data_IF_840922353518
#
_entry.id   IF_840922353518
#
_cell.length_a   1.000
_cell.length_b   1.000
_cell.length_c   1.000
_cell.angle_alpha   90.00
_cell.angle_beta   90.00
_cell.angle_gamma   90.00
#
_symmetry.space_group_name_H-M   'P 1'
#
loop_
_entity.id
_entity.type
_entity.pdbx_description
1 polymer ?
#
# COMPACT_ATOMS: atom_id res chain seq x y z
N UNK A 1 -17.85 88.39 28.99
CA UNK A 1 -17.21 89.15 27.56
C UNK A 1 -15.80 88.85 27.46
N UNK A 2 -15.26 88.69 26.28
CA UNK A 2 -14.60 88.11 25.09
C UNK A 2 -13.96 86.73 25.14
N UNK A 3 -14.81 86.22 24.08
CA UNK A 3 -14.49 85.78 23.08
C UNK A 3 -12.73 85.51 22.54
N UNK A 4 -12.59 84.39 22.26
CA UNK A 4 -11.19 83.92 20.98
C UNK A 4 -10.98 82.73 21.06
N UNK A 5 -11.90 82.31 19.59
CA UNK A 5 -11.44 81.21 18.58
C UNK A 5 -10.46 81.07 18.04
N UNK A 6 -9.87 79.78 17.59
CA UNK A 6 -8.66 79.80 17.20
C UNK A 6 -8.34 78.50 16.80
N UNK A 7 -8.84 77.38 15.78
CA UNK A 7 -8.49 76.35 15.33
C UNK A 7 -7.38 75.32 15.65
N UNK A 8 -7.62 73.67 15.39
CA UNK A 8 -6.73 73.39 14.45
C UNK A 8 -5.74 71.82 14.42
N UNK A 9 -6.04 70.97 14.17
CA UNK A 9 -5.61 69.61 13.87
C UNK A 9 -4.45 68.55 14.83
N UNK A 10 -5.54 67.88 14.70
CA UNK A 10 -5.10 65.92 14.40
C UNK A 10 -5.77 65.03 15.44
N UNK A 11 -6.34 64.31 14.90
CA UNK A 11 -6.15 63.01 14.24
C UNK A 11 -5.22 62.48 14.57
N UNK A 12 -6.05 61.00 15.36
CA UNK A 12 -5.53 59.50 14.87
C UNK A 12 -6.29 59.20 16.13
N UNK A 13 -7.33 58.22 15.79
CA UNK A 13 -7.67 56.76 15.57
C UNK A 13 -6.33 56.53 16.39
N UNK A 14 -6.91 54.89 16.86
CA UNK A 14 -8.21 53.73 16.44
C UNK A 14 -8.27 53.38 18.15
N UNK A 15 -10.13 53.57 17.99
CA UNK A 15 -10.44 52.84 18.65
C UNK A 15 -11.01 51.40 18.33
N UNK A 16 -10.50 50.42 17.87
CA UNK A 16 -10.64 48.64 17.56
C UNK A 16 -11.72 48.44 18.47
N UNK A 17 -13.09 47.94 18.03
CA UNK A 17 -13.59 47.02 19.01
C UNK A 17 -14.89 46.67 18.45
N UNK A 18 -15.34 46.12 16.65
CA UNK A 18 -16.36 44.99 16.58
C UNK A 18 -16.40 44.50 15.57
N UNK A 19 -16.91 43.18 14.97
CA UNK A 19 -16.65 42.70 14.24
C UNK A 19 -15.57 41.88 12.94
N UNK A 20 -15.14 40.27 13.84
CA UNK A 20 -15.72 39.54 12.38
C UNK A 20 -15.94 37.97 13.58
N UNK A 21 -16.72 37.49 13.77
CA UNK A 21 -17.19 35.99 13.84
C UNK A 21 -16.50 35.12 12.87
N UNK A 22 -15.53 34.96 12.43
CA UNK A 22 -14.43 33.34 11.83
C UNK A 22 -15.51 32.26 12.46
N UNK A 23 -16.03 31.48 11.89
CA UNK A 23 -16.25 30.29 11.98
C UNK A 23 -14.77 29.39 11.84
N UNK A 24 -14.96 28.49 13.69
CA UNK A 24 -13.39 27.55 13.66
C UNK A 24 -13.99 26.51 12.65
N UNK A 25 -13.19 26.55 12.15
CA UNK A 25 -12.82 25.60 10.96
C UNK A 25 -12.10 24.55 12.21
N UNK A 26 -12.50 23.57 12.54
CA UNK A 26 -11.32 22.68 13.44
C UNK A 26 -10.35 21.97 12.03
N UNK A 27 -9.63 22.87 12.02
CA UNK A 27 -8.30 22.03 11.86
C UNK A 27 -7.49 21.70 12.58
N UNK A 28 -8.18 20.35 12.60
CA UNK A 28 -6.71 18.94 13.27
C UNK A 28 -5.34 19.53 12.92
N UNK A 29 -4.51 19.75 13.65
CA UNK A 29 -3.51 20.35 14.16
C UNK A 29 -2.52 18.83 14.23
N UNK A 30 -2.46 18.00 13.35
CA UNK A 30 -1.56 16.85 13.53
C UNK A 30 0.06 17.42 13.14
N UNK A 31 0.82 17.15 14.19
CA UNK A 31 2.49 17.50 13.22
C UNK A 31 2.45 16.55 11.91
N UNK A 32 2.32 16.90 10.71
CA UNK A 32 2.86 16.50 9.42
C UNK A 32 4.40 16.50 9.10
N UNK A 33 4.43 15.16 9.33
CA UNK A 33 6.31 14.68 8.98
C UNK A 33 6.28 14.78 7.42
N UNK A 34 7.51 15.76 7.20
CA UNK A 34 7.85 15.96 5.92
C UNK A 34 8.80 15.25 5.62
N UNK A 35 8.61 14.23 4.87
CA UNK A 35 9.57 13.21 4.53
C UNK A 35 10.29 13.91 2.98
N UNK A 36 11.84 14.72 3.42
CA UNK A 36 12.45 15.28 2.19
C UNK A 36 13.07 14.12 1.38
N UNK A 37 12.75 13.51 -0.05
CA UNK A 37 13.33 12.72 -0.85
C UNK A 37 14.34 13.96 -1.98
N UNK A 38 15.65 13.72 -1.60
CA UNK A 38 16.66 14.52 -2.42
C UNK A 38 17.39 13.92 -3.20
N UNK A 39 17.69 12.36 -3.07
CA UNK A 39 18.75 11.86 -3.68
C UNK A 39 17.86 10.80 -4.19
N UNK A 40 18.54 10.05 -5.91
CA UNK A 40 17.76 9.43 -6.53
C UNK A 40 18.28 8.87 -7.39
N UNK A 41 19.93 9.01 -7.66
CA UNK A 41 20.71 8.38 -8.38
C UNK A 41 21.36 6.91 -8.35
N UNK A 42 21.07 6.69 -6.86
CA UNK A 42 21.55 5.36 -6.41
C UNK A 42 20.69 4.46 -7.00
N UNK A 43 21.27 3.29 -7.93
CA UNK A 43 20.62 2.12 -8.47
C UNK A 43 20.99 1.32 -7.20
N UNK A 44 20.86 0.79 -6.28
CA UNK A 44 21.14 -0.22 -5.05
C UNK A 44 21.33 0.38 -3.91
N UNK A 45 20.40 -0.70 -2.96
CA UNK A 45 20.40 -0.37 -1.49
C UNK A 45 20.30 -1.58 -0.55
N UNK A 46 21.44 -1.61 0.09
CA UNK A 46 21.82 -2.96 0.78
C UNK A 46 20.62 -3.24 1.80
N UNK A 47 19.85 -4.49 1.50
CA UNK A 47 19.19 -5.05 2.16
C UNK A 47 19.43 -5.13 3.89
N UNK A 48 20.40 -5.63 4.23
CA UNK A 48 21.50 -5.80 5.14
C UNK A 48 21.49 -4.12 5.90
N UNK A 49 21.31 -2.82 5.10
CA UNK A 49 21.34 -1.92 5.93
C UNK A 49 19.96 -1.30 7.04
N UNK A 50 19.16 -1.91 6.59
CA UNK A 50 17.68 -1.84 7.21
C UNK A 50 17.20 -2.81 7.69
N UNK A 51 17.43 -4.32 7.45
CA UNK A 51 17.11 -5.68 7.49
C UNK A 51 17.79 -6.57 8.41
N UNK A 52 17.62 -7.00 9.26
CA UNK A 52 18.46 -8.38 10.12
C UNK A 52 18.66 -9.53 9.65
N UNK A 53 17.51 -9.92 8.96
CA UNK A 53 17.32 -11.38 8.68
C UNK A 53 16.03 -11.81 7.14
N UNK A 54 16.20 -12.58 6.65
CA UNK A 54 15.52 -12.62 5.53
C UNK A 54 15.22 -14.31 4.91
N UNK A 55 13.87 -14.63 5.09
CA UNK A 55 13.33 -15.70 5.14
C UNK A 55 12.81 -15.75 3.90
N UNK A 56 12.60 -16.78 3.25
CA UNK A 56 11.73 -17.46 1.90
C UNK A 56 10.58 -18.53 2.28
N UNK A 57 9.66 -18.23 1.74
CA UNK A 57 8.77 -19.51 1.48
C UNK A 57 8.08 -19.41 0.41
N UNK A 58 8.41 -21.01 -0.32
CA UNK A 58 7.69 -21.42 -1.48
C UNK A 58 5.81 -21.73 -1.09
N UNK A 59 5.64 -21.31 -1.84
CA UNK A 59 3.97 -21.45 -1.90
C UNK A 59 4.19 -22.76 -2.51
N UNK A 60 3.42 -23.57 -2.11
CA UNK A 60 2.61 -24.96 -2.52
C UNK A 60 2.33 -24.66 -4.19
N UNK A 61 2.62 -25.55 -5.08
CA UNK A 61 1.80 -25.44 -6.31
C UNK A 61 1.50 -26.95 -6.27
N UNK A 62 0.13 -26.98 -6.72
CA UNK A 62 -1.01 -28.07 -6.90
C UNK A 62 -2.18 -27.66 -8.05
N UNK A 63 -2.64 -29.00 -8.37
CA UNK A 63 -3.68 -29.30 -9.45
C UNK A 63 -4.88 -27.79 -8.73
N UNK A 64 -5.14 -27.67 -7.44
CA UNK A 64 -5.82 -26.95 -6.67
C UNK A 64 -5.98 -25.53 -6.43
N UNK A 65 -4.08 -25.27 -6.33
CA UNK A 65 -3.41 -24.20 -6.18
C UNK A 65 -2.54 -23.49 -6.67
N UNK A 66 -2.97 -23.17 -7.63
CA UNK A 66 -2.06 -22.75 -9.34
C UNK A 66 -2.12 -21.02 -9.18
N UNK A 67 -1.18 -20.31 -8.65
CA UNK A 67 -1.26 -18.72 -8.63
C UNK A 67 -0.71 -18.20 -9.88
N UNK A 68 -1.29 -16.95 -10.36
CA UNK A 68 -1.26 -16.56 -11.40
C UNK A 68 -0.68 -15.18 -10.59
N UNK A 69 -1.07 -13.80 -11.27
CA UNK A 69 -0.05 -12.63 -10.68
C UNK A 69 -1.04 -12.01 -9.23
N UNK A 70 -0.14 -12.82 -8.02
CA UNK A 70 -0.71 -11.65 -7.15
C UNK A 70 -1.16 -10.45 -6.48
N UNK A 71 -1.81 -9.98 -6.37
CA UNK A 71 -2.15 -8.74 -5.76
C UNK A 71 -2.24 -8.17 -4.52
N UNK A 72 -2.51 -9.09 -3.30
CA UNK A 72 -2.56 -8.56 -2.00
C UNK A 72 -2.33 -9.34 -1.62
N UNK A 73 -1.15 -10.08 -0.47
CA UNK A 73 -1.28 -10.60 0.66
C UNK A 73 -1.22 -10.02 1.99
N UNK A 74 -2.32 -10.53 2.76
CA UNK A 74 -2.14 -10.43 4.07
C UNK A 74 -2.14 -11.90 4.71
N UNK A 75 -0.64 -11.58 5.69
CA UNK A 75 -0.47 -12.63 7.21
C UNK A 75 -1.26 -12.05 8.38
N UNK A 76 -1.79 -13.35 9.04
CA UNK A 76 -2.35 -13.80 10.45
C UNK A 76 -1.26 -14.18 11.29
N UNK A 77 -1.13 -14.52 12.40
CA UNK A 77 -0.29 -15.19 13.33
C UNK A 77 -0.65 -16.91 12.94
N UNK A 78 -1.34 -17.47 12.14
CA UNK A 78 -1.71 -18.69 11.98
C UNK A 78 -1.62 -18.80 10.63
N UNK A 79 -1.90 -17.96 9.68
CA UNK A 79 -2.06 -18.20 8.02
C UNK A 79 -1.45 -16.88 7.09
N UNK A 80 -1.20 -17.41 5.37
CA UNK A 80 -1.06 -16.87 4.88
C UNK A 80 -2.28 -16.60 3.73
N UNK A 81 -3.05 -15.27 3.76
CA UNK A 81 -4.12 -14.82 3.13
C UNK A 81 -3.03 -14.28 1.48
N UNK A 82 -3.83 -15.21 -0.20
CA UNK A 82 -3.12 -14.51 -1.01
C UNK A 82 -4.49 -13.99 -2.21
N UNK A 83 -4.58 -12.84 -2.38
CA UNK A 83 -5.54 -12.67 -3.36
C UNK A 83 -4.91 -12.42 -4.72
N UNK A 84 -5.54 -13.24 -5.86
CA UNK A 84 -4.95 -13.12 -7.61
C UNK A 84 -5.48 -11.34 -8.17
N UNK A 85 -4.28 -11.11 -8.75
CA UNK A 85 -5.01 -9.70 -9.45
C UNK A 85 -5.89 -9.78 -10.47
N UNK A 86 -6.23 -10.98 -11.36
CA UNK A 86 -7.08 -11.42 -12.97
C UNK A 86 -7.73 -12.63 -11.98
N UNK A 87 -8.70 -13.09 -12.31
CA UNK A 87 -9.00 -14.48 -12.29
C UNK A 87 -9.53 -15.00 -10.96
N UNK A 88 -10.30 -14.13 -10.58
CA UNK A 88 -10.14 -14.30 -8.81
C UNK A 88 -11.05 -15.37 -8.61
N UNK A 89 -10.59 -16.60 -8.24
CA UNK A 89 -11.48 -17.96 -7.78
C UNK A 89 -11.72 -17.76 -6.23
N UNK A 90 -11.55 -16.78 -5.52
CA UNK A 90 -11.44 -16.52 -4.11
C UNK A 90 -10.02 -16.26 -3.74
N UNK A 91 -9.89 -16.51 -2.09
CA UNK A 91 -8.43 -16.17 -1.49
C UNK A 91 -7.89 -17.53 -1.23
N UNK A 92 -6.66 -17.50 -1.59
CA UNK A 92 -6.08 -19.11 -1.30
C UNK A 92 -5.14 -18.69 0.25
N UNK A 93 -5.25 -19.54 1.13
CA UNK A 93 -4.98 -19.91 2.48
C UNK A 93 -3.74 -20.74 2.42
N UNK A 94 -2.61 -20.15 2.81
CA UNK A 94 -1.24 -21.49 3.01
C UNK A 94 -1.06 -21.02 4.55
N UNK A 95 -0.44 -22.18 5.24
CA UNK A 95 0.43 -21.87 6.34
C UNK A 95 1.55 -21.14 6.59
N UNK A 96 2.48 -20.92 7.36
CA UNK A 96 3.24 -20.09 7.51
C UNK A 96 4.92 -20.95 6.78
N UNK A 97 4.59 -22.18 6.33
CA UNK A 97 5.51 -23.12 5.32
C UNK A 97 5.21 -23.00 4.08
N UNK A 98 4.00 -22.52 3.79
CA UNK A 98 3.80 -22.50 2.24
C UNK A 98 3.00 -23.12 1.75
N UNK A 99 2.80 -23.75 2.62
CA UNK A 99 1.71 -25.34 2.56
C UNK A 99 0.34 -25.03 2.29
N UNK A 100 -0.65 -25.08 0.97
CA UNK A 100 -1.88 -24.67 1.04
C UNK A 100 -2.63 -25.57 1.51
N UNK A 101 -3.58 -24.72 1.94
CA UNK A 101 -4.86 -25.45 3.26
C UNK A 101 -5.97 -25.23 2.34
N UNK A 102 -6.60 -24.22 1.89
CA UNK A 102 -7.62 -24.46 0.95
C UNK A 102 -8.21 -23.32 0.45
N UNK A 103 -9.31 -22.48 0.01
CA UNK A 103 -9.51 -21.28 -0.63
C UNK A 103 -11.17 -21.04 -0.21
N UNK A 104 -10.63 -19.95 0.38
CA UNK A 104 -11.85 -19.15 0.59
C UNK A 104 -12.88 -18.28 -0.02
N UNK A 105 -13.84 -18.38 0.10
CA UNK A 105 -15.15 -17.80 -1.41
C UNK A 105 -14.90 -18.63 -2.71
N UNK A 106 -15.96 -18.41 -3.26
CA UNK A 106 -16.04 -19.03 -4.79
C UNK A 106 -17.10 -17.83 -5.65
N UNK A 107 -16.15 -17.69 -6.72
CA UNK A 107 -16.73 -16.84 -7.91
C UNK A 107 -18.29 -17.62 -8.11
N UNK A 108 -19.61 -16.67 -8.18
CA UNK A 108 -20.86 -17.75 -8.71
C UNK A 108 -21.83 -16.72 -8.04
N UNK A 109 -23.03 -17.23 -7.58
CA UNK A 109 -24.21 -16.46 -7.62
C UNK A 109 -25.14 -17.13 -6.13
N UNK A 110 -24.46 -17.82 -5.42
CA UNK A 110 -24.72 -18.59 -4.25
C UNK A 110 -24.68 -17.46 -2.83
N UNK A 111 -25.75 -17.52 -2.12
CA UNK A 111 -25.45 -16.79 -1.14
C UNK A 111 -23.79 -16.34 0.11
N UNK A 112 -23.00 -17.58 -0.37
CA UNK A 112 -21.95 -17.58 0.11
C UNK A 112 -20.82 -17.49 -0.77
N UNK A 113 -21.16 -17.27 -1.95
CA UNK A 113 -20.59 -16.78 -3.39
C UNK A 113 -20.33 -15.05 -3.80
N UNK A 114 -19.32 -14.80 -4.27
CA UNK A 114 -18.93 -14.07 -4.99
C UNK A 114 -19.01 -13.31 -6.32
N UNK A 115 -20.05 -12.59 -7.21
CA UNK A 115 -19.81 -12.20 -8.70
C UNK A 115 -18.46 -11.55 -8.81
N UNK A 116 -18.46 -10.68 -8.04
CA UNK A 116 -16.68 -10.01 -8.58
C UNK A 116 -16.14 -9.65 -7.16
N UNK A 117 -15.15 -10.09 -6.82
CA UNK A 117 -14.16 -9.91 -5.65
C UNK A 117 -13.41 -8.63 -5.55
N UNK A 118 -13.79 -7.65 -5.09
CA UNK A 118 -12.59 -6.41 -5.37
C UNK A 118 -11.48 -6.70 -4.45
N UNK A 119 -12.01 -6.84 -3.25
CA UNK A 119 -10.66 -6.42 -2.20
C UNK A 119 -10.72 -8.11 -0.73
N UNK A 120 -10.33 -7.98 0.13
CA UNK A 120 -10.61 -8.68 1.06
C UNK A 120 -9.91 -8.13 2.62
N UNK A 121 -9.70 -8.15 3.42
CA UNK A 121 -9.63 -7.51 4.89
C UNK A 121 -9.82 -8.88 5.77
N UNK A 122 -8.94 -9.15 7.40
CA UNK A 122 -8.93 -9.62 7.91
C UNK A 122 -9.28 -9.10 9.62
N UNK A 123 -9.72 -9.50 10.89
CA UNK A 123 -10.06 -9.57 11.73
C UNK A 123 -9.12 -11.01 12.37
N UNK A 124 -8.42 -10.41 12.72
CA UNK A 124 -7.33 -11.33 13.41
C UNK A 124 -7.72 -11.59 15.00
N UNK A 125 -8.22 -11.15 15.67
CA UNK A 125 -9.12 -11.21 17.11
C UNK A 125 -9.94 -11.90 16.90
N UNK A 126 -11.44 -11.86 15.92
CA UNK A 126 -12.35 -12.53 15.62
C UNK A 126 -12.05 -13.58 14.75
N UNK A 127 -10.98 -13.92 14.17
CA UNK A 127 -10.69 -14.95 13.30
C UNK A 127 -11.48 -15.15 12.10
N UNK A 128 -11.70 -13.44 11.47
CA UNK A 128 -13.07 -13.34 10.73
C UNK A 128 -12.15 -13.09 9.22
N UNK A 129 -12.69 -13.01 8.61
CA UNK A 129 -12.16 -12.70 6.87
C UNK A 129 -13.54 -12.57 6.11
N UNK A 130 -12.96 -11.02 5.68
CA UNK A 130 -13.92 -10.07 4.69
C UNK A 130 -13.41 -10.22 3.36
N UNK A 131 -14.69 -10.68 2.73
CA UNK A 131 -14.56 -10.30 1.06
C UNK A 131 -15.33 -9.12 0.76
N UNK A 132 -15.22 -8.55 -0.28
CA UNK A 132 -16.20 -7.56 -0.83
C UNK A 132 -15.91 -7.97 -1.80
N UNK A 133 -17.53 -8.24 -2.41
CA UNK A 133 -18.46 -7.95 -3.45
C UNK A 133 -18.69 -6.83 -4.39
N UNK A 134 -17.98 -6.50 -5.01
CA UNK A 134 -18.29 -5.02 -5.66
C UNK A 134 -19.51 -4.92 -6.86
N UNK A 135 -19.84 -6.79 -7.24
CA UNK A 135 -21.04 -6.26 -7.98
C UNK A 135 -22.09 -5.95 -7.23
N UNK A 136 -22.21 -6.98 -6.35
CA UNK A 136 -23.51 -6.85 -5.13
C UNK A 136 -23.38 -5.84 -4.06
N UNK A 137 -22.45 -5.11 -3.64
CA UNK A 137 -22.23 -4.06 -3.13
C UNK A 137 -22.26 -4.42 -1.55
N UNK A 138 -21.75 -6.13 -1.03
CA UNK A 138 -21.87 -6.42 -0.04
C UNK A 138 -20.20 -6.79 0.50
N UNK A 139 -20.49 -7.24 1.89
CA UNK A 139 -19.38 -7.93 2.67
C UNK A 139 -19.77 -9.20 2.45
N UNK A 140 -18.80 -10.32 2.34
CA UNK A 140 -19.23 -11.92 2.47
C UNK A 140 -18.48 -11.86 4.11
N UNK A 141 -18.99 -12.86 5.13
CA UNK A 141 -18.27 -12.81 6.01
C UNK A 141 -17.91 -14.32 6.09
N UNK A 142 -16.37 -15.05 6.54
CA UNK A 142 -16.18 -15.74 6.91
C UNK A 142 -15.32 -16.36 7.70
N UNK A 143 -15.58 -17.21 8.97
CA UNK A 143 -14.28 -17.89 9.89
C UNK A 143 -12.89 -18.10 8.73
N UNK A 144 -12.05 -17.99 9.83
CA UNK A 144 -10.31 -18.23 9.23
C UNK A 144 -10.85 -19.52 8.81
N UNK A 145 -11.36 -20.74 8.99
CA UNK A 145 -11.39 -21.97 8.48
C UNK A 145 -12.56 -22.27 7.34
N UNK A 146 -13.07 -21.03 6.71
CA UNK A 146 -13.60 -20.81 4.97
C UNK A 146 -14.93 -21.06 5.52
N UNK A 147 -15.11 -21.01 6.77
CA UNK A 147 -17.21 -21.37 7.05
C UNK A 147 -17.85 -19.91 6.31
N UNK A 148 -18.41 -20.18 5.90
CA UNK A 148 -19.76 -19.02 5.35
C UNK A 148 -20.27 -18.29 6.90
N UNK A 149 -20.42 -17.24 6.96
CA UNK A 149 -20.74 -16.25 8.68
C UNK A 149 -22.38 -16.23 8.14
N UNK A 150 -22.05 -14.55 7.67
CA UNK A 150 -23.37 -14.06 7.27
C UNK A 150 -22.92 -12.92 5.87
N UNK A 151 -23.50 -11.99 5.55
CA UNK A 151 -23.18 -11.07 4.64
C UNK A 151 -23.93 -9.10 5.14
N UNK A 152 -23.18 -8.61 4.99
CA UNK A 152 -22.95 -7.10 5.40
C UNK A 152 -23.86 -6.35 3.78
N UNK A 153 -24.61 -5.84 3.50
CA UNK A 153 -25.10 -5.10 2.13
C UNK A 153 -24.64 -3.95 2.90
N UNK A 154 -23.58 -3.18 1.87
CA UNK A 154 -23.07 -1.84 2.09
C UNK A 154 -23.21 -1.23 1.05
N UNK A 155 -24.13 -1.11 0.18
CA UNK A 155 -24.89 -0.57 -1.25
C UNK A 155 -23.82 0.48 -1.53
N UNK A 156 -22.07 0.33 -1.87
CA UNK A 156 -21.25 1.04 -2.22
C UNK A 156 -20.52 0.35 -2.83
N UNK A 157 -20.24 1.17 -4.36
CA UNK A 157 -18.99 0.10 -4.88
C UNK A 157 -17.95 0.48 -4.38
N UNK A 158 -17.02 -0.37 -4.11
CA UNK A 158 -15.36 -0.11 -3.66
C UNK A 158 -14.75 -1.19 -4.66
N UNK A 159 -13.47 -0.45 -4.74
CA UNK A 159 -12.38 -1.24 -5.05
C UNK A 159 -11.30 -1.56 -4.17
N UNK A 160 -11.34 -0.63 -3.64
CA UNK A 160 -10.24 -1.14 -2.26
C UNK A 160 -11.35 -1.12 -0.59
N UNK A 161 -10.57 -1.93 0.09
CA UNK A 161 -11.60 -2.20 1.51
C UNK A 161 -10.99 -2.49 2.19
N UNK A 162 -11.05 -1.98 3.29
CA UNK A 162 -10.45 -2.56 4.57
C UNK A 162 -11.32 -2.47 5.89
N UNK A 163 -10.66 -3.37 6.78
CA UNK A 163 -11.91 -3.10 8.47
C UNK A 163 -10.78 -2.83 9.33
N UNK A 164 -10.98 -1.88 10.36
CA UNK A 164 -10.70 -2.05 11.82
C UNK A 164 -11.79 -1.79 12.74
N UNK A 165 -11.59 -1.39 13.50
CA UNK A 165 -12.12 -0.90 14.83
C UNK A 165 -13.75 -0.86 14.50
N UNK A 166 -14.32 -2.08 14.47
CA UNK A 166 -15.63 -2.36 14.03
C UNK A 166 -16.24 -1.45 12.87
N UNK A 167 -15.25 -1.15 11.51
CA UNK A 167 -16.08 -0.26 11.05
C UNK A 167 -14.96 -0.72 9.54
N UNK A 168 -15.78 -0.17 8.31
CA UNK A 168 -15.68 -0.76 7.39
C UNK A 168 -14.90 0.65 6.67
N UNK A 169 -14.15 0.31 5.83
CA UNK A 169 -13.63 1.54 5.04
C UNK A 169 -13.36 1.11 3.52
N UNK A 170 -14.05 2.17 2.47
CA UNK A 170 -14.92 1.70 1.60
C UNK A 170 -14.08 2.75 0.36
N UNK A 171 -13.02 2.82 -0.38
CA UNK A 171 -12.69 3.07 -1.55
C UNK A 171 -12.95 3.07 -3.42
N UNK A 172 -13.39 3.92 -3.62
CA UNK A 172 -13.51 3.95 -5.00
C UNK A 172 -13.44 5.12 -5.67
N UNK A 173 -12.26 5.20 -6.98
CA UNK A 173 -12.28 6.63 -7.36
C UNK A 173 -13.19 6.80 -7.93
N UNK A 174 -13.89 7.81 -8.10
CA UNK A 174 -14.85 8.93 -9.07
C UNK A 174 -16.58 7.74 -8.89
N UNK A 175 -16.80 7.65 -7.51
CA UNK A 175 -18.31 7.00 -7.40
C UNK A 175 -19.28 7.05 -8.57
N UNK A 176 -19.33 7.52 -9.76
CA UNK A 176 -20.46 8.05 -10.68
C UNK A 176 -21.45 7.53 -10.35
N UNK A 177 -21.98 6.25 -9.47
CA UNK A 177 -23.16 5.92 -8.87
C UNK A 177 -23.13 4.90 -7.59
N UNK A 178 -21.88 5.79 -6.87
CA UNK A 178 -22.08 5.82 -5.60
C UNK A 178 -23.09 6.81 -4.76
N UNK A 179 -23.80 6.11 -3.74
CA UNK A 179 -24.51 6.60 -2.57
C UNK A 179 -24.05 6.31 -1.29
N UNK A 180 -23.00 7.55 -0.99
CA UNK A 180 -22.88 8.67 -1.12
C UNK A 180 -21.66 8.48 -2.53
N UNK A 181 -21.57 9.86 -2.83
CA UNK A 181 -20.96 10.35 -4.16
C UNK A 181 -19.61 11.10 -2.90
N UNK A 182 -19.09 10.19 -2.29
CA UNK A 182 -17.50 10.54 -2.08
C UNK A 182 -16.59 9.29 -2.22
N UNK A 183 -15.13 9.80 -2.34
CA UNK A 183 -14.61 8.22 -2.91
C UNK A 183 -14.06 7.83 -1.69
N UNK A 184 -14.23 8.18 -0.41
CA UNK A 184 -13.77 7.10 0.63
C UNK A 184 -14.94 7.34 1.74
N UNK A 185 -15.28 6.15 2.00
CA UNK A 185 -16.71 6.13 2.87
C UNK A 185 -16.55 5.23 3.49
N UNK A 186 -16.93 5.44 4.95
CA UNK A 186 -16.94 4.77 6.47
C UNK A 186 -18.32 4.23 7.13
N UNK A 187 -18.38 2.72 6.90
CA UNK A 187 -19.34 1.97 7.74
C UNK A 187 -19.07 1.58 8.53
N UNK A 188 -20.42 1.37 9.28
CA UNK A 188 -20.86 0.39 10.36
C UNK A 188 -20.98 -1.42 10.34
N UNK A 189 -21.01 -2.00 10.81
CA UNK A 189 -21.74 -3.10 10.60
C UNK A 189 -23.04 -3.31 10.35
N UNK A 190 -23.61 -2.72 10.05
CA UNK A 190 -25.26 -2.72 9.83
C UNK A 190 -25.27 -1.67 8.25
N UNK A 191 -23.44 -1.60 7.70
CA UNK A 191 -23.81 -0.50 6.25
C UNK A 191 -24.58 0.52 6.47
N UNK A 192 -24.37 0.97 7.62
CA UNK A 192 -24.64 2.55 8.11
C UNK A 192 -23.41 3.36 7.38
N UNK A 193 -23.38 4.64 7.02
CA UNK A 193 -22.39 5.35 6.72
C UNK A 193 -22.40 5.83 8.35
N UNK A 194 -21.30 6.21 8.46
CA UNK A 194 -20.36 6.57 9.57
C UNK A 194 -19.66 8.17 9.13
N UNK A 195 -18.78 7.75 8.40
CA UNK A 195 -18.51 9.28 7.95
C UNK A 195 -18.05 8.97 6.47
N UNK A 196 -17.36 10.66 5.53
CA UNK A 196 -17.15 10.37 4.55
C UNK A 196 -16.02 11.36 4.37
N UNK A 197 -15.58 11.14 2.90
CA UNK A 197 -14.42 12.08 2.57
C UNK A 197 -14.66 12.22 1.82
N UNK A 198 -13.77 13.11 0.69
CA UNK A 198 -13.12 13.18 -0.77
C UNK A 198 -14.71 13.12 -1.78
N UNK A 199 -15.73 14.49 -1.22
CA UNK A 199 -16.78 14.41 -2.37
C UNK A 199 -16.61 14.31 -3.38
N UNK A 200 -17.12 13.97 -4.48
CA UNK A 200 -17.10 13.80 -5.76
C UNK A 200 -17.14 15.24 -6.54
N UNK A 201 -15.87 15.93 -6.70
CA UNK A 201 -15.83 17.55 -7.66
C UNK A 201 -16.25 17.07 -9.00
N UNK A 202 -15.52 16.21 -9.57
CA UNK A 202 -15.05 16.04 -10.67
C UNK A 202 -15.43 14.15 -10.82
N UNK A 203 -16.33 14.38 -12.35
CA UNK A 203 -16.04 13.02 -12.57
C UNK A 203 -14.82 12.50 -13.55
N UNK A 204 -14.17 11.44 -12.86
CA UNK A 204 -12.57 10.63 -14.14
C UNK A 204 -13.68 9.62 -14.68
N UNK A 205 -13.41 9.18 -15.91
CA UNK A 205 -13.35 8.49 -16.57
C UNK A 205 -12.56 7.06 -16.95
N UNK A 206 -11.62 7.25 -15.31
CA UNK A 206 -10.62 6.34 -14.91
C UNK A 206 -10.80 6.26 -13.15
N UNK A 207 -10.39 5.23 -13.43
CA UNK A 207 -10.68 4.46 -11.95
C UNK A 207 -8.95 4.12 -11.19
N UNK A 208 -8.39 4.80 -10.52
CA UNK A 208 -7.35 4.26 -10.30
C UNK A 208 -7.35 3.94 -8.42
N UNK A 209 -6.31 3.23 -8.09
CA UNK A 209 -5.92 2.94 -7.03
C UNK A 209 -5.69 3.64 -5.86
N UNK A 210 -5.84 3.25 -4.75
CA UNK A 210 -5.77 4.04 -3.39
C UNK A 210 -4.70 3.23 -2.45
N UNK A 211 -3.95 3.76 -1.26
CA UNK A 211 -3.22 2.43 -0.57
C UNK A 211 -4.49 2.37 0.55
N UNK A 212 -4.50 1.47 0.85
CA UNK A 212 -4.59 1.33 2.26
C UNK A 212 -3.69 0.28 2.94
N UNK A 213 -3.11 0.55 3.68
CA UNK A 213 -2.07 0.11 4.65
C UNK A 213 -2.55 -0.07 6.03
N UNK A 214 -3.01 -1.40 6.71
CA UNK A 214 -3.38 -1.83 7.95
C UNK A 214 -2.10 -1.85 8.67
N UNK A 215 -2.18 -1.07 10.21
CA UNK A 215 -1.31 -1.25 11.31
C UNK A 215 -1.99 -1.53 12.77
N UNK A 216 -1.10 -1.86 13.31
CA UNK A 216 -2.27 -2.04 14.66
C UNK A 216 -3.69 -1.28 15.03
N UNK A 217 -3.19 0.33 14.76
CA UNK A 217 -3.78 1.36 15.52
C UNK A 217 -4.46 1.95 14.45
N UNK A 218 -3.80 1.92 13.18
CA UNK A 218 -4.06 2.58 12.49
C UNK A 218 -4.63 2.14 10.53
N UNK A 219 -5.09 3.01 9.72
CA UNK A 219 -4.92 2.73 8.82
C UNK A 219 -4.28 3.45 7.66
N UNK A 220 -3.28 3.49 7.27
CA UNK A 220 -2.66 4.81 6.07
C UNK A 220 -2.88 4.90 5.05
N UNK A 221 -3.41 6.08 4.36
CA UNK A 221 -4.09 6.08 3.11
C UNK A 221 -3.59 7.12 2.27
N UNK A 222 -3.63 6.90 1.32
CA UNK A 222 -3.65 7.76 0.31
C UNK A 222 -3.84 7.52 -1.24
N UNK A 223 -4.77 8.65 -1.86
CA UNK A 223 -4.94 8.33 -3.07
C UNK A 223 -3.83 8.45 -4.53
N UNK A 224 -4.08 7.41 -5.29
CA UNK A 224 -2.95 7.60 -6.66
C UNK A 224 -2.49 8.39 -6.71
N UNK A 225 -1.25 8.88 -6.84
CA UNK A 225 -0.18 10.12 -7.70
C UNK A 225 -0.62 10.88 -6.74
N UNK A 226 -0.30 10.78 -4.97
CA UNK A 226 -0.57 11.58 -4.19
C UNK A 226 0.53 11.62 -3.35
N UNK A 227 1.15 12.51 -2.71
CA UNK A 227 2.30 13.35 -2.23
C UNK A 227 2.23 13.30 -0.57
N UNK A 228 0.75 12.95 -0.18
CA UNK A 228 0.16 13.13 1.41
C UNK A 228 -0.36 11.99 1.60
N UNK A 229 0.52 11.67 2.91
CA UNK A 229 -0.25 10.47 3.38
C UNK A 229 -0.99 10.89 4.50
N UNK A 230 -2.65 9.87 4.96
CA UNK A 230 -3.20 10.05 5.98
C UNK A 230 -3.09 8.68 6.85
N UNK A 231 -3.60 9.03 8.15
CA UNK A 231 -3.58 8.50 9.22
C UNK A 231 -5.64 8.35 8.81
N UNK A 232 -5.87 7.24 9.00
CA UNK A 232 -7.19 7.00 9.79
C UNK A 232 -7.66 6.00 10.58
N UNK A 233 -8.12 6.70 12.04
CA UNK A 233 -8.51 6.04 12.91
C UNK A 233 -9.70 6.35 13.70
N UNK A 234 -10.39 5.25 13.79
CA UNK A 234 -11.79 5.30 14.19
C UNK A 234 -12.78 6.36 13.06
N UNK A 235 -12.67 5.92 12.07
CA UNK A 235 -13.34 7.20 11.34
C UNK A 235 -12.85 8.26 10.72
N UNK A 236 -11.59 8.82 11.52
CA UNK A 236 -11.21 10.23 11.20
C UNK A 236 -10.02 10.30 10.32
N UNK A 237 -9.94 11.07 9.47
CA UNK A 237 -8.81 11.02 8.81
C UNK A 237 -7.70 12.45 8.97
N UNK A 238 -6.81 12.41 9.41
CA UNK A 238 -5.40 13.31 10.05
C UNK A 238 -4.41 12.91 9.11
N UNK A 239 -3.69 14.36 8.49
CA UNK A 239 -2.26 14.19 8.06
C UNK A 239 -1.48 13.75 8.71
N UNK A 240 -0.60 12.83 7.82
CA UNK A 240 0.51 11.95 8.53
C UNK A 240 2.09 12.34 7.79
N UNK A 241 1.95 11.93 6.65
CA UNK A 241 3.35 12.55 6.21
C UNK A 241 2.73 13.34 5.02
N UNK A 242 3.93 13.83 4.34
CA UNK A 242 4.21 14.62 3.32
C UNK A 242 5.51 14.29 2.41
N UNK A 243 5.61 13.32 1.10
CA UNK A 243 6.56 12.84 0.50
C UNK A 243 6.95 14.34 -0.18
N UNK A 244 8.12 14.87 0.24
CA UNK A 244 8.46 16.17 -0.48
C UNK A 244 9.56 15.83 -1.49
N UNK A 245 9.58 15.87 -2.35
CA UNK A 245 10.14 15.24 -4.23
C UNK A 245 10.89 16.29 -4.29
N UNK A 246 10.99 17.44 -3.46
CA UNK A 246 11.25 18.90 -3.90
C UNK A 246 11.20 19.34 -5.38
N UNK A 247 12.53 19.73 -6.17
CA UNK A 247 12.74 19.68 -7.45
C UNK A 247 12.06 18.48 -8.31
N UNK A 248 12.39 17.42 -7.79
CA UNK A 248 12.00 16.04 -8.61
C UNK A 248 10.32 15.77 -8.90
N UNK A 249 9.53 16.68 -8.22
CA UNK A 249 8.03 16.78 -8.37
C UNK A 249 7.39 16.94 -9.53
N UNK A 250 6.55 15.86 -9.87
CA UNK A 250 5.85 16.04 -11.19
C UNK A 250 4.81 17.18 -10.97
N UNK A 251 4.63 18.52 -12.05
CA UNK A 251 3.61 19.14 -12.08
C UNK A 251 2.40 18.80 -11.59
N UNK A 252 1.55 20.19 -11.66
CA UNK A 252 0.26 19.72 -11.18
C UNK A 252 -0.63 19.44 -12.42
N UNK A 253 -0.24 19.93 -13.27
CA UNK A 253 -0.86 19.89 -14.96
C UNK A 253 -0.26 18.39 -15.27
N UNK A 254 0.72 18.23 -15.54
CA UNK A 254 1.21 16.62 -16.05
C UNK A 254 0.26 15.53 -15.24
N UNK A 255 0.23 15.48 -13.79
CA UNK A 255 -0.38 14.60 -12.86
C UNK A 255 -2.26 14.77 -13.05
N UNK A 256 -2.51 15.65 -13.61
CA UNK A 256 -3.81 16.17 -13.57
C UNK A 256 -3.60 15.45 -15.22
N UNK A 257 -3.30 15.42 -15.93
CA UNK A 257 -3.25 14.77 -17.69
C UNK A 257 -3.17 13.70 -17.39
N UNK A 258 -2.58 12.65 -16.70
CA UNK A 258 -2.47 11.38 -16.45
C UNK A 258 -4.09 10.74 -15.64
N UNK A 259 -4.59 11.83 -14.73
CA UNK A 259 -5.63 11.41 -13.86
C UNK A 259 -6.88 11.48 -15.01
N UNK A 260 -6.98 12.20 -15.56
CA UNK A 260 -7.85 12.65 -16.63
C UNK A 260 -7.83 11.60 -17.68
N UNK A 261 -6.69 11.35 -18.06
CA UNK A 261 -6.24 10.44 -19.12
C UNK A 261 -6.50 11.19 -20.55
N UNK A 262 -6.10 12.23 -20.13
CA UNK A 262 -5.99 13.74 -21.44
C UNK A 262 -4.84 13.22 -22.29
N UNK A 263 -3.28 12.51 -21.18
CA UNK A 263 -2.27 12.09 -21.92
C UNK A 263 -1.95 10.68 -21.50
N UNK A 264 -1.37 10.09 -22.20
CA UNK A 264 -0.85 8.37 -21.71
C UNK A 264 0.13 8.78 -20.78
N UNK A 265 -0.41 7.50 -19.46
CA UNK A 265 1.17 7.99 -18.71
C UNK A 265 2.02 7.78 -19.11
N UNK A 266 1.98 6.70 -19.69
CA UNK A 266 3.78 6.44 -20.01
C UNK A 266 4.37 7.69 -20.85
N UNK A 267 3.76 8.14 -21.62
CA UNK A 267 4.27 9.33 -22.25
C UNK A 267 4.42 10.75 -21.53
N UNK A 268 4.03 10.56 -20.41
CA UNK A 268 3.71 12.35 -19.54
C UNK A 268 5.12 11.56 -18.87
N UNK A 269 4.84 10.66 -18.26
CA UNK A 269 5.80 10.11 -17.28
C UNK A 269 7.37 10.22 -18.32
N UNK A 270 7.34 9.42 -19.07
CA UNK A 270 9.34 9.29 -20.26
C UNK A 270 9.47 11.27 -20.31
N UNK A 271 8.33 11.74 -20.82
CA UNK A 271 8.64 13.24 -20.80
C UNK A 271 9.33 13.84 -19.93
N UNK A 272 8.28 14.44 -18.75
CA UNK A 272 9.00 14.66 -17.61
C UNK A 272 9.99 13.92 -16.68
N UNK A 273 10.24 12.46 -16.52
CA UNK A 273 11.23 12.05 -15.62
C UNK A 273 11.07 12.38 -14.18
N UNK A 274 9.74 12.84 -13.42
CA UNK A 274 9.95 13.38 -12.40
C UNK A 274 9.04 12.23 -11.33
N UNK A 275 9.36 12.60 -9.95
CA UNK A 275 8.17 11.78 -9.44
C UNK A 275 6.49 11.83 -9.52
N UNK A 276 5.94 10.83 -9.41
CA UNK A 276 4.71 11.12 -9.60
C UNK A 276 3.44 10.90 -8.21
N UNK A 277 4.24 10.08 -7.35
CA UNK A 277 3.34 10.33 -6.29
C UNK A 277 3.78 8.82 -5.36
N UNK A 278 3.34 8.13 -4.75
CA UNK A 278 3.91 6.81 -4.00
C UNK A 278 2.66 5.69 -4.53
N UNK A 279 3.27 4.51 -4.76
CA UNK A 279 2.89 3.51 -4.89
C UNK A 279 1.94 2.84 -3.71
N UNK A 280 3.09 2.68 -2.99
CA UNK A 280 2.80 2.46 -1.24
C UNK A 280 3.38 2.80 -0.43
N UNK A 281 2.97 2.26 1.12
CA UNK A 281 4.04 2.37 1.99
C UNK A 281 3.59 1.69 3.37
N UNK A 282 4.42 1.54 3.68
CA UNK A 282 5.05 0.26 5.07
C UNK A 282 5.42 1.21 5.93
N UNK A 283 4.83 1.19 7.33
CA UNK A 283 5.67 1.87 8.83
C UNK A 283 5.98 0.29 9.99
N UNK A 284 7.14 0.16 10.19
CA UNK A 284 7.39 -1.21 11.14
C UNK A 284 8.11 0.10 11.91
N UNK A 285 8.54 -0.11 13.34
CA UNK A 285 9.35 -0.09 14.00
C UNK A 285 9.69 1.50 14.04
N UNK A 286 10.58 2.04 13.98
CA UNK A 286 10.92 3.63 13.69
C UNK A 286 11.14 3.81 11.96
N UNK A 287 10.95 2.92 11.02
CA UNK A 287 10.95 3.19 9.95
C UNK A 287 9.71 3.69 8.80
N UNK A 288 9.94 3.85 8.29
CA UNK A 288 8.90 4.11 6.60
C UNK A 288 9.37 3.68 5.49
N UNK A 289 8.71 2.94 5.10
CA UNK A 289 9.14 2.33 2.87
C UNK A 289 8.17 3.19 2.47
N UNK A 290 8.88 3.31 1.69
CA UNK A 290 8.17 3.91 0.43
C UNK A 290 8.25 3.64 -0.82
N UNK A 291 7.21 2.59 -1.91
CA UNK A 291 7.29 2.61 -3.01
C UNK A 291 6.91 3.67 -3.51
N UNK A 292 8.21 4.47 -4.41
CA UNK A 292 7.71 5.80 -5.29
C UNK A 292 7.32 5.20 -6.99
N UNK A 293 6.60 6.01 -6.96
CA UNK A 293 6.66 5.85 -8.73
C UNK A 293 6.87 7.31 -9.51
N UNK A 294 7.85 6.71 -10.17
CA UNK A 294 8.92 6.70 -11.06
C UNK A 294 8.88 6.30 -12.12
N UNK A 295 8.65 7.54 -13.26
CA UNK A 295 8.84 7.64 -14.94
C UNK A 295 9.10 6.09 -15.03
N UNK A 296 10.79 6.23 -15.01
CA UNK A 296 11.73 4.88 -15.94
C UNK A 296 11.66 3.92 -14.91
N UNK A 297 11.98 3.64 -13.59
CA UNK A 297 12.17 3.06 -12.67
C UNK A 297 11.84 2.97 -11.40
N UNK A 298 10.91 2.18 -10.81
CA UNK A 298 10.10 2.25 -9.34
C UNK A 298 11.59 2.68 -8.38
N UNK A 299 11.46 3.57 -7.28
CA UNK A 299 12.19 4.11 -6.24
C UNK A 299 11.40 3.37 -4.83
N UNK A 300 12.59 3.01 -4.53
CA UNK A 300 12.20 2.66 -3.02
C UNK A 300 13.14 3.39 -2.07
N UNK A 301 12.31 4.08 -0.97
CA UNK A 301 12.53 4.97 -0.23
C UNK A 301 12.81 4.41 1.26
N UNK A 302 13.68 4.20 1.90
CA UNK A 302 13.97 3.96 3.43
C UNK A 302 13.73 5.42 4.00
N UNK A 303 13.22 5.88 4.89
CA UNK A 303 12.80 7.00 6.31
C UNK A 303 13.12 6.31 7.43
N UNK A 304 14.19 7.05 8.37
CA UNK A 304 14.37 6.39 9.46
C UNK A 304 14.08 7.52 10.55
N UNK A 305 12.53 7.39 11.31
CA UNK A 305 12.26 8.31 12.24
C UNK A 305 13.56 9.45 13.14
N UNK A 306 13.96 8.15 13.49
CA UNK A 306 14.71 8.44 14.65
C UNK A 306 16.02 9.42 14.21
N UNK A 307 16.55 9.17 12.86
CA UNK A 307 17.87 9.63 12.40
C UNK A 307 17.16 11.00 11.56
N UNK A 308 15.97 10.69 10.64
CA UNK A 308 15.85 11.61 9.79
C UNK A 308 16.12 11.32 8.21
N UNK A 309 17.55 10.06 8.49
CA UNK A 309 18.22 9.70 7.36
C UNK A 309 17.24 9.07 6.72
N UNK A 310 16.98 9.37 5.14
CA UNK A 310 16.41 8.96 4.14
C UNK A 310 17.16 8.77 2.72
N UNK A 311 16.75 7.31 2.69
CA UNK A 311 18.11 6.47 1.37
C UNK A 311 16.71 5.84 0.35
N UNK A 312 17.18 6.40 -0.74
CA UNK A 312 16.44 6.46 -1.92
C UNK A 312 17.07 5.36 -2.78
N UNK A 313 16.64 4.36 -3.67
CA UNK A 313 16.94 3.61 -4.28
C UNK A 313 16.35 3.18 -5.66
N UNK A 314 17.01 2.45 -6.46
CA UNK A 314 16.32 1.24 -7.78
C UNK A 314 16.03 0.19 -7.28
N UNK A 315 16.73 -0.63 -6.88
CA UNK A 315 16.70 -2.01 -6.60
C UNK A 315 17.47 -2.35 -4.92
N UNK A 316 16.67 -2.83 -4.45
CA UNK A 316 17.10 -3.92 -2.85
C UNK A 316 18.44 -4.84 -3.74
N UNK A 317 19.55 -4.61 -3.43
CA UNK A 317 20.18 -5.50 -2.99
C UNK A 317 20.69 -6.63 -2.07
N UNK A 318 19.90 -7.54 -2.11
CA UNK A 318 19.68 -8.61 -0.99
C UNK A 318 21.21 -9.56 -0.75
N UNK A 319 21.72 -9.14 0.10
CA UNK A 319 23.66 -9.24 0.53
C UNK A 319 23.55 -10.30 1.65
N UNK A 320 22.02 -10.84 1.68
CA UNK A 320 21.83 -12.03 2.65
C UNK A 320 21.94 -12.95 1.53
N UNK A 321 21.33 -13.28 0.57
CA UNK A 321 21.24 -14.37 -0.19
C UNK A 321 21.21 -13.93 -2.04
N UNK A 322 21.63 -13.16 -2.22
CA UNK A 322 21.93 -12.69 -3.80
C UNK A 322 20.58 -13.08 -4.73
N UNK A 323 19.67 -13.56 -4.15
CA UNK A 323 19.00 -13.41 -4.86
C UNK A 323 17.59 -12.16 -5.31
N UNK A 324 17.50 -11.74 -6.23
CA UNK A 324 16.63 -10.70 -6.92
C UNK A 324 15.29 -10.90 -6.23
N UNK A 325 14.14 -9.37 -5.67
CA UNK A 325 13.06 -9.89 -5.31
C UNK A 325 12.56 -8.50 -5.41
N UNK A 326 10.89 -8.50 -5.63
CA UNK A 326 10.35 -6.91 -6.20
C UNK A 326 10.57 -5.78 -5.01
N UNK A 327 9.77 -4.86 -4.83
CA UNK A 327 9.45 -3.98 -4.06
C UNK A 327 8.28 -4.32 -3.14
N UNK A 328 8.53 -4.41 -1.68
CA UNK A 328 7.45 -5.00 -0.68
C UNK A 328 6.12 -4.50 -1.38
N UNK A 329 5.44 -5.43 -1.29
CA UNK A 329 3.67 -5.57 -1.26
C UNK A 329 3.11 -5.63 -0.30
N UNK A 330 3.97 -5.75 0.57
CA UNK A 330 2.89 -6.09 2.38
C UNK A 330 3.77 -5.70 3.45
N UNK A 331 3.50 -6.14 4.51
CA UNK A 331 3.82 -5.98 5.86
C UNK A 331 3.14 -6.86 6.60
N UNK A 332 3.57 -7.18 7.66
CA UNK A 332 2.91 -8.16 8.87
C UNK A 332 4.26 -8.44 10.44
N UNK A 333 3.76 -7.89 11.11
CA UNK A 333 4.75 -7.29 12.55
C UNK A 333 6.19 -6.97 12.18
N UNK A 334 7.43 -7.26 12.47
CA UNK A 334 8.30 -6.75 11.97
C UNK A 334 8.89 -6.66 10.72
N UNK A 335 8.08 -7.58 9.76
CA UNK A 335 8.26 -8.04 8.58
C UNK A 335 7.76 -6.78 7.25
N UNK A 336 8.84 -6.53 6.73
CA UNK A 336 8.54 -6.07 5.07
C UNK A 336 8.05 -7.68 4.30
N UNK A 337 7.05 -7.64 3.11
CA UNK A 337 6.64 -9.06 2.72
C UNK A 337 7.07 -8.62 0.61
N UNK A 338 8.12 -9.73 0.03
CA UNK A 338 7.78 -9.15 -1.16
C UNK A 338 7.83 -10.70 -1.58
N UNK A 339 7.23 -10.71 -2.90
CA UNK A 339 7.42 -11.94 -3.66
C UNK A 339 7.96 -11.91 -5.19
N UNK A 340 8.66 -13.21 -5.86
CA UNK A 340 9.39 -13.72 -6.60
C UNK A 340 8.94 -14.64 -7.44
N UNK A 341 8.54 -14.28 -8.99
CA UNK A 341 8.28 -15.55 -9.58
C UNK A 341 9.19 -16.61 -9.45
N UNK A 342 8.39 -18.02 -9.98
CA UNK A 342 9.56 -18.99 -9.62
C UNK A 342 10.81 -18.69 -10.61
N UNK A 343 10.65 -18.36 -12.21
CA UNK A 343 11.23 -18.42 -13.16
C UNK A 343 12.44 -17.36 -12.67
N UNK A 344 12.44 -16.06 -12.36
CA UNK A 344 13.26 -15.12 -11.91
C UNK A 344 13.95 -15.60 -10.20
N UNK A 345 13.27 -15.86 -9.79
CA UNK A 345 14.07 -16.88 -8.96
C UNK A 345 15.28 -17.91 -9.57
N UNK A 346 14.67 -18.42 -10.12
CA UNK A 346 15.70 -19.55 -10.63
C UNK A 346 16.87 -18.89 -11.59
N UNK A 347 16.55 -17.68 -12.20
CA UNK A 347 17.98 -16.95 -13.05
C UNK A 347 18.57 -16.21 -12.19
N UNK A 348 17.91 -15.98 -10.86
CA UNK A 348 18.86 -15.91 -9.52
C UNK A 348 20.31 -16.32 -9.41
N UNK A 349 19.69 -17.61 -9.44
CA UNK A 349 20.68 -18.69 -8.49
C UNK A 349 21.57 -18.62 -9.50
N UNK A 350 20.63 -19.59 -11.19
CA UNK A 350 21.88 -19.87 -11.97
C UNK A 350 22.64 -19.46 -12.76
N UNK A 351 22.28 -17.87 -12.89
CA UNK A 351 23.02 -16.52 -13.55
C UNK A 351 23.38 -15.65 -12.77
N UNK A 352 22.48 -15.31 -12.10
CA UNK A 352 22.90 -13.92 -10.82
C UNK A 352 24.30 -14.81 -9.72
N UNK A 353 24.15 -15.73 -9.44
CA UNK A 353 24.99 -16.24 -8.70
C UNK A 353 26.68 -15.91 -8.83
N UNK A 354 26.80 -16.20 -10.40
CA UNK A 354 28.17 -16.47 -11.43
C UNK A 354 28.34 -14.88 -11.35
N UNK A 355 27.40 -14.38 -11.42
CA UNK A 355 27.55 -12.62 -11.93
C UNK A 355 28.02 -11.74 -10.88
N UNK A 356 27.52 -12.08 -9.24
CA UNK A 356 27.91 -11.84 -8.24
C UNK A 356 29.07 -12.37 -7.97
N UNK A 357 29.74 -13.31 -8.27
CA UNK A 357 31.18 -14.29 -8.07
C UNK A 357 31.80 -13.13 -8.79
N UNK A 358 31.62 -13.23 -10.47
CA UNK A 358 32.55 -11.99 -11.24
C UNK A 358 32.62 -10.79 -10.78
N UNK A 359 31.62 -10.26 -10.26
CA UNK A 359 31.74 -9.12 -9.29
C UNK A 359 32.37 -8.80 -7.83
N UNK A 360 32.90 -10.42 -7.69
CA UNK A 360 33.83 -10.19 -5.70
C UNK A 360 32.81 -9.89 -4.96
N UNK A 361 31.39 -10.10 -5.19
CA UNK A 361 30.68 -9.58 -3.68
C UNK A 361 29.88 -11.27 -3.15
N UNK A 362 30.50 -12.09 -4.32
CA UNK A 362 30.05 -13.32 -3.68
C UNK A 362 31.06 -14.31 -3.76
N UNK A 363 31.19 -14.73 -2.61
CA UNK A 363 32.15 -15.99 -2.83
C UNK A 363 31.81 -17.13 -3.60
N UNK A 364 32.86 -17.91 -3.76
CA UNK A 364 32.44 -19.50 -4.37
C UNK A 364 31.95 -20.61 -3.25
N UNK A 365 32.68 -20.50 -1.89
CA UNK A 365 32.18 -21.14 -1.01
C UNK A 365 30.65 -20.81 -0.59
N UNK A 366 30.71 -19.63 -0.24
CA UNK A 366 29.52 -18.98 -0.07
C UNK A 366 28.06 -19.50 -1.26
N UNK A 367 28.25 -19.19 -1.93
CA UNK A 367 27.56 -19.52 -3.07
C UNK A 367 27.19 -21.03 -3.22
N UNK A 368 28.08 -22.08 -2.76
CA UNK A 368 27.89 -23.10 -2.72
C UNK A 368 26.79 -23.59 -2.10
N UNK A 369 27.11 -22.77 0.05
CA UNK A 369 26.16 -22.91 0.52
C UNK A 369 25.13 -22.55 0.50
N UNK A 370 24.66 -21.38 -0.28
CA UNK A 370 23.58 -20.69 -0.77
C UNK A 370 22.45 -21.95 -1.67
N UNK A 371 23.29 -22.23 -2.49
CA UNK A 371 22.72 -23.34 -3.38
C UNK A 371 21.99 -24.69 -2.50
N UNK A 372 22.86 -25.09 -1.89
CA UNK A 372 22.77 -26.57 -1.06
C UNK A 372 21.75 -26.20 -0.29
N UNK A 373 21.31 -24.96 0.50
CA UNK A 373 20.28 -24.39 1.21
C UNK A 373 19.11 -24.84 0.74
N UNK A 374 19.17 -23.86 -0.39
CA UNK A 374 18.07 -24.22 -1.14
C UNK A 374 17.54 -24.95 -1.90
N UNK A 375 18.29 -25.95 -2.21
CA UNK A 375 18.46 -26.95 -2.90
C UNK A 375 17.51 -28.46 -2.06
N UNK A 376 18.04 -27.93 -0.83
CA UNK A 376 16.93 -28.68 0.29
C UNK A 376 15.96 -28.18 0.44
N UNK A 377 15.43 -26.73 0.46
CA UNK A 377 14.26 -26.33 0.86
C UNK A 377 13.40 -26.16 -0.34
N UNK A 378 13.89 -26.59 -1.76
CA UNK A 378 13.08 -26.33 -2.94
C UNK A 378 13.67 -27.56 -3.94
N UNK A 379 13.72 -28.72 -3.38
CA UNK A 379 13.88 -29.52 -3.97
C UNK A 379 13.50 -29.89 -5.63
N UNK A 380 12.32 -29.46 -5.95
CA UNK A 380 11.68 -29.16 -7.34
C UNK A 380 11.98 -28.13 -8.10
N UNK A 381 12.79 -27.31 -7.56
CA UNK A 381 12.62 -25.19 -7.93
C UNK A 381 13.32 -25.58 -9.64
N UNK A 382 13.43 -26.95 -10.23
CA UNK A 382 13.92 -26.72 -11.90
C UNK A 382 12.71 -26.88 -12.44
N UNK A 383 11.88 -27.31 -12.17
CA UNK A 383 10.09 -27.81 -12.63
C UNK A 383 9.40 -26.37 -12.68
N UNK A 384 10.60 -25.41 -13.64
CA UNK A 384 9.30 -24.10 -14.09
C UNK A 384 8.22 -24.09 -14.86
N UNK A 385 7.59 -24.98 -14.85
CA UNK A 385 6.12 -24.98 -15.71
C UNK A 385 5.46 -25.35 -14.72
N UNK A 386 5.79 -25.56 -13.25
CA UNK A 386 4.55 -26.10 -12.25
C UNK A 386 5.04 -25.86 -11.07
N UNK A 387 4.75 -24.66 -11.16
CA UNK A 387 5.27 -23.29 -9.90
C UNK A 387 4.74 -22.73 -9.43
N UNK A 388 4.73 -22.32 -7.88
CA UNK A 388 4.14 -21.16 -7.21
C UNK A 388 5.24 -19.95 -6.95
N UNK A 389 4.83 -18.40 -7.12
CA UNK A 389 5.81 -17.95 -6.30
C UNK A 389 6.18 -18.12 -5.08
N UNK A 390 7.06 -17.48 -4.91
CA UNK A 390 8.51 -17.87 -3.52
C UNK A 390 7.83 -16.34 -2.92
N UNK A 391 7.65 -16.25 -1.69
CA UNK A 391 7.77 -15.38 -0.53
C UNK A 391 9.32 -14.58 -0.07
N UNK A 392 9.42 -13.20 0.20
CA UNK A 392 10.49 -13.25 1.16
C UNK A 392 9.39 -12.26 1.81
N UNK A 393 10.07 -12.56 3.22
CA UNK A 393 9.89 -12.02 5.03
C UNK A 393 11.18 -11.43 5.25
N UNK A 394 11.21 -10.01 5.19
CA UNK A 394 12.74 -9.20 5.07
C UNK A 394 12.10 -9.00 7.00
N UNK A 395 13.06 -8.94 7.73
CA UNK A 395 12.71 -8.93 9.12
C UNK A 395 13.64 -7.06 9.50
N UNK A 396 12.69 -6.44 9.94
CA UNK A 396 13.22 -4.88 9.52
C UNK A 396 13.87 -4.79 10.96
N UNK A 397 15.14 -4.03 11.32
CA UNK A 397 15.76 -3.30 12.21
C UNK A 397 14.82 -2.50 12.85
N UNK A 398 15.18 -3.18 14.25
CA UNK A 398 14.50 -1.58 15.91
C UNK A 398 15.24 -0.46 15.41
#
# INVERSE_FOLDING_TARGET
>A
MKKNILYVLLIFIFIACDLTKEDKKNTVRGDIVSIPITEMETDYGKLSDFAEDIKMIPLEFSGDCILDKVEKIVMSDSCIFIMERYNQKGIYVFDHSGKYLYRVGNCGQGPDEFVDLSDFSLNEEQQLIYLYDIMRKKVLIFSFEGDFIKDIQMNYYADKFEYQDNLFYLYRESPVMGDPAYSLVIKDDKGKTINKYYPLINKSPYIHDCIFRKLDNEILFAEYMRDSVFSVRSGELTPKYFIDYKDKSMSKIDRESILKGTRMALTVLLECKKMAGIEDIFEINDKVFINNTNVVVPKFTVYDKKTQEVKTFSYILNDFLFIGFDHPIGQYKDNLISIVGQEDFQTAIDDGFKYWQKKGILTAERAKELRAMIEERFPDRNNLGETNPVLFLMKVKK
#
